data_IF_965892590466
#
_entry.id   IF_965892590466
#
_cell.length_a   1.000
_cell.length_b   1.000
_cell.length_c   1.000
_cell.angle_alpha   90.00
_cell.angle_beta   90.00
_cell.angle_gamma   90.00
#
_symmetry.space_group_name_H-M   'P 1'
#
loop_
_entity.id
_entity.type
_entity.pdbx_description
1 polymer ?
#
# COMPACT_ATOMS: atom_id res chain seq x y z
N UNK A 1 4.43 -34.31 -2.43
CA UNK A 1 4.26 -33.16 -3.03
C UNK A 1 5.89 -32.25 -2.99
N UNK A 2 6.04 -31.63 -4.02
CA UNK A 2 7.86 -30.91 -4.21
C UNK A 2 7.43 -29.76 -3.23
N UNK A 3 8.54 -29.26 -2.20
CA UNK A 3 8.60 -28.30 -1.52
C UNK A 3 8.04 -26.28 -2.66
N UNK A 4 7.31 -25.82 -1.87
CA UNK A 4 7.34 -24.21 -3.11
C UNK A 4 7.61 -23.72 -1.52
N UNK A 5 9.34 -22.63 -2.22
CA UNK A 5 9.39 -21.12 -1.36
C UNK A 5 9.22 -19.85 -1.96
N UNK A 6 9.31 -18.78 -0.97
CA UNK A 6 8.44 -17.76 -1.08
C UNK A 6 9.48 -16.96 -0.21
N UNK A 7 10.05 -15.64 -0.22
CA UNK A 7 10.97 -14.73 0.41
C UNK A 7 10.04 -13.83 0.72
N UNK A 8 11.01 -12.98 1.93
CA UNK A 8 10.09 -11.97 2.22
C UNK A 8 9.35 -10.76 1.02
N UNK A 9 10.40 -10.36 0.22
CA UNK A 9 9.46 -9.59 -0.88
C UNK A 9 8.61 -10.48 -1.93
N UNK A 10 8.72 -11.72 -2.07
CA UNK A 10 7.41 -12.11 -2.41
C UNK A 10 6.54 -12.38 -2.12
N UNK A 11 6.45 -12.51 -0.61
CA UNK A 11 5.26 -12.23 0.62
C UNK A 11 4.61 -10.72 0.40
N UNK A 12 5.49 -9.54 0.88
CA UNK A 12 5.00 -8.19 0.57
C UNK A 12 4.78 -7.95 -0.82
N UNK A 13 5.00 -8.07 -1.87
CA UNK A 13 4.80 -8.50 -3.85
C UNK A 13 3.38 -9.06 -3.62
N UNK A 14 2.90 -10.00 -3.30
CA UNK A 14 1.64 -10.85 -3.33
C UNK A 14 0.45 -9.71 -2.21
N UNK A 15 1.17 -9.47 -1.11
CA UNK A 15 -0.37 -8.98 -0.14
C UNK A 15 -0.30 -7.43 -0.59
N UNK A 16 0.77 -7.09 -1.25
CA UNK A 16 0.10 -5.61 -1.79
C UNK A 16 -0.65 -5.84 -3.22
N UNK A 17 -0.41 -6.45 -4.22
CA UNK A 17 -1.25 -7.12 -4.89
C UNK A 17 -2.54 -7.36 -4.82
N UNK A 18 -2.18 -8.43 -3.73
CA UNK A 18 -4.27 -8.83 -3.12
C UNK A 18 -4.51 -7.82 -2.68
N UNK A 19 -4.13 -6.57 -2.04
CA UNK A 19 -4.81 -5.55 -1.20
C UNK A 19 -5.14 -4.20 -2.38
N UNK A 20 -4.50 -4.20 -3.43
CA UNK A 20 -4.87 -3.20 -4.68
C UNK A 20 -6.11 -4.14 -5.24
N UNK A 21 -6.11 -5.32 -5.43
CA UNK A 21 -7.19 -5.75 -6.11
C UNK A 21 -8.46 -5.64 -5.34
N UNK A 22 -8.48 -6.32 -3.89
CA UNK A 22 -9.82 -5.75 -3.17
C UNK A 22 -10.08 -4.78 -2.92
N UNK A 23 -8.92 -3.36 -2.92
CA UNK A 23 -9.53 -1.99 -3.02
C UNK A 23 -10.28 -1.65 -4.40
N UNK A 24 -9.99 -2.26 -5.19
CA UNK A 24 -10.39 -1.81 -6.87
C UNK A 24 -11.90 -2.62 -6.75
N UNK A 25 -12.05 -3.76 -5.71
CA UNK A 25 -13.43 -5.01 -6.01
C UNK A 25 -14.08 -3.98 -4.95
N UNK A 26 -13.85 -2.96 -4.25
CA UNK A 26 -14.16 -2.14 -3.13
C UNK A 26 -15.18 -3.92 -1.76
N UNK A 27 -14.22 -3.94 -1.59
CA UNK A 27 -14.10 -5.30 -0.51
C UNK A 27 -13.71 -4.23 0.97
N UNK A 28 -13.81 -4.79 1.93
CA UNK A 28 -13.89 -4.71 2.92
C UNK A 28 -12.36 -4.01 3.67
N UNK A 29 -12.72 -2.82 4.19
CA UNK A 29 -11.14 -2.56 4.51
C UNK A 29 -10.46 -2.92 6.03
N UNK A 30 -11.16 -3.69 6.22
CA UNK A 30 -10.73 -4.17 7.82
C UNK A 30 -9.53 -5.24 7.20
N UNK A 31 -10.40 -6.10 5.84
CA UNK A 31 -9.55 -7.02 5.49
C UNK A 31 -8.52 -6.65 4.60
N UNK A 32 -8.42 -5.71 4.05
CA UNK A 32 -7.68 -4.19 2.98
C UNK A 32 -6.37 -3.98 3.91
N UNK A 33 -6.84 -3.42 4.88
CA UNK A 33 -5.73 -2.71 6.23
C UNK A 33 -5.22 -3.43 6.42
N UNK A 34 -5.54 -4.82 7.02
CA UNK A 34 -4.85 -6.18 7.62
C UNK A 34 -3.77 -5.91 6.80
N UNK A 35 -4.14 -6.70 5.27
CA UNK A 35 -3.54 -7.38 4.14
C UNK A 35 -2.05 -6.10 3.97
N UNK A 36 -2.38 -5.00 3.81
CA UNK A 36 -1.43 -4.06 3.23
C UNK A 36 -0.48 -3.28 4.23
N UNK A 37 -1.08 -3.70 5.82
CA UNK A 37 -0.35 -2.93 7.24
C UNK A 37 0.57 -4.58 7.35
N UNK A 38 0.49 -5.49 6.96
CA UNK A 38 1.30 -6.90 6.68
C UNK A 38 2.36 -6.93 6.06
N UNK A 39 2.01 -6.13 4.40
CA UNK A 39 3.21 -6.11 3.23
C UNK A 39 3.91 -4.78 4.16
N UNK A 40 3.70 -3.90 4.33
CA UNK A 40 3.98 -2.58 4.82
C UNK A 40 4.98 -2.67 6.49
N UNK A 41 4.80 -3.49 6.99
CA UNK A 41 5.85 -4.01 8.45
C UNK A 41 6.72 -4.78 7.81
N UNK A 42 6.82 -6.37 6.91
CA UNK A 42 7.47 -7.03 6.12
C UNK A 42 8.48 -5.89 5.36
N UNK A 43 8.36 -4.95 4.55
CA UNK A 43 8.98 -4.48 3.73
C UNK A 43 9.64 -2.74 4.72
N UNK A 44 9.20 -2.66 6.26
CA UNK A 44 10.25 -2.19 7.11
C UNK A 44 10.94 -3.11 7.82
N UNK A 45 10.93 -4.05 8.32
CA UNK A 45 11.98 -5.19 8.39
C UNK A 45 13.03 -5.86 7.64
N UNK A 46 12.89 -5.51 6.11
CA UNK A 46 13.58 -5.75 4.96
C UNK A 46 14.30 -4.56 5.08
N UNK A 47 13.83 -3.45 4.47
CA UNK A 47 14.47 -2.02 4.52
C UNK A 47 15.21 -1.43 5.28
N UNK A 48 15.09 -1.73 6.53
CA UNK A 48 16.02 -1.40 7.62
C UNK A 48 17.66 -1.48 7.24
N UNK A 49 18.10 -2.75 6.91
CA UNK A 49 19.36 -3.03 6.12
C UNK A 49 19.70 -1.88 5.13
N UNK A 50 18.64 -1.40 4.23
CA UNK A 50 19.28 -0.62 3.19
C UNK A 50 18.74 0.76 3.50
N UNK A 51 18.90 0.96 4.48
CA UNK A 51 18.54 2.64 5.10
C UNK A 51 16.58 3.03 4.82
N UNK A 52 15.90 2.27 4.05
CA UNK A 52 14.56 2.35 3.99
C UNK A 52 14.20 2.37 4.81
N UNK A 53 13.29 3.90 4.91
CA UNK A 53 12.18 3.76 5.97
C UNK A 53 10.67 4.07 5.17
N UNK A 54 9.96 3.90 6.05
CA UNK A 54 8.46 4.37 5.67
C UNK A 54 8.27 5.39 6.12
N UNK A 55 7.58 6.37 4.90
CA UNK A 55 6.90 8.02 5.12
C UNK A 55 6.00 7.84 6.49
N UNK A 56 5.32 6.94 6.35
CA UNK A 56 3.99 6.95 7.11
C UNK A 56 4.20 6.71 8.54
N UNK A 57 5.01 5.60 8.32
CA UNK A 57 5.68 5.54 10.10
C UNK A 57 6.86 6.27 11.06
N UNK A 58 7.72 7.15 9.93
CA UNK A 58 8.66 7.68 10.15
C UNK A 58 8.71 8.80 9.66
N UNK A 59 7.96 9.68 9.85
CA UNK A 59 7.84 11.02 9.29
C UNK A 59 8.65 12.36 9.95
N UNK A 60 9.52 13.00 9.27
CA UNK A 60 10.71 13.57 9.77
C UNK A 60 9.89 15.05 10.33
N UNK A 61 11.43 15.33 11.51
CA UNK A 61 11.14 16.69 12.25
C UNK A 61 10.48 16.48 13.32
N UNK A 62 9.84 14.94 14.06
CA UNK A 62 8.91 14.62 15.34
C UNK A 62 9.95 14.63 16.36
N UNK A 63 9.93 15.33 18.11
CA UNK A 63 10.48 14.55 18.61
C UNK A 63 10.30 13.29 19.20
N UNK A 64 11.07 12.74 20.41
CA UNK A 64 10.89 11.72 20.58
C UNK A 64 9.70 11.36 20.75
N UNK A 65 9.18 12.09 21.84
CA UNK A 65 7.75 11.25 22.21
C UNK A 65 6.23 11.76 21.07
N UNK A 66 6.74 12.93 20.38
CA UNK A 66 5.47 12.58 19.15
C UNK A 66 6.21 11.47 18.34
N UNK A 67 7.41 11.49 18.10
CA UNK A 67 7.18 9.91 17.11
C UNK A 67 6.87 8.97 17.91
N UNK A 68 6.61 8.21 19.33
CA UNK A 68 6.12 7.28 20.19
C UNK A 68 4.79 7.63 20.16
N UNK A 69 4.13 8.51 20.26
CA UNK A 69 2.83 8.91 20.01
C UNK A 69 2.19 8.70 18.67
N UNK A 70 2.98 8.71 17.36
CA UNK A 70 2.64 8.43 16.33
C UNK A 70 2.64 7.45 16.08
N UNK A 71 3.53 6.51 16.13
CA UNK A 71 3.71 5.13 15.81
C UNK A 71 2.95 4.60 16.10
N UNK A 72 2.42 4.48 18.01
CA UNK A 72 1.14 3.95 18.33
C UNK A 72 -0.38 4.05 17.83
N UNK A 73 -0.55 5.22 17.53
CA UNK A 73 -1.73 5.58 16.55
C UNK A 73 -1.90 5.45 15.04
N UNK A 74 -0.73 5.29 14.84
CA UNK A 74 -0.18 4.75 13.06
C UNK A 74 -0.28 3.56 13.27
N UNK A 75 -0.27 2.27 14.29
CA UNK A 75 -0.24 1.14 14.25
C UNK A 75 -1.64 0.38 14.83
N UNK A 76 -2.75 1.37 15.55
CA UNK A 76 -3.60 0.91 16.46
C UNK A 76 -4.54 0.41 15.53
N UNK A 77 -4.92 0.28 14.32
CA UNK A 77 -5.99 -0.24 13.48
C UNK A 77 -5.34 -1.87 13.12
N UNK A 78 -4.13 -1.81 12.66
CA UNK A 78 -3.47 -3.19 12.32
C UNK A 78 -3.31 -4.22 13.76
N UNK A 79 -2.90 -3.27 14.89
CA UNK A 79 -2.63 -4.23 16.00
C UNK A 79 -4.05 -4.40 16.71
N UNK A 80 -5.25 -3.73 16.41
CA UNK A 80 -6.72 -3.88 16.90
C UNK A 80 -7.19 -5.36 16.23
N UNK A 81 -7.32 -5.11 14.72
CA UNK A 81 -7.69 -6.18 14.05
C UNK A 81 -7.31 -7.71 14.15
N UNK A 82 -5.75 -7.92 14.39
CA UNK A 82 -5.39 -9.37 14.47
C UNK A 82 -5.09 -9.47 16.28
N UNK A 83 -5.24 -8.99 17.05
CA UNK A 83 -4.88 -8.76 18.48
C UNK A 83 -6.20 -8.63 19.41
N UNK A 84 -6.49 -9.85 19.58
CA UNK A 84 -7.75 -9.97 20.82
C UNK A 84 -7.54 -10.74 22.52
N UNK A 85 -5.99 -10.04 22.42
CA UNK A 85 -5.53 -11.20 23.55
C UNK A 85 -5.49 -10.11 24.81
N UNK A 86 -5.64 -8.65 24.42
CA UNK A 86 -5.51 -7.65 25.46
C UNK A 86 -6.67 -6.69 25.76
N UNK A 87 -7.48 -6.99 24.34
CA UNK A 87 -9.13 -5.93 24.47
C UNK A 87 -9.70 -6.14 23.69
N UNK A 88 -10.61 -8.04 23.82
CA UNK A 88 -11.52 -8.76 23.06
C UNK A 88 -12.95 -8.64 22.93
N UNK A 89 -13.35 -7.13 23.71
CA UNK A 89 -14.81 -6.94 24.02
C UNK A 89 -14.34 -5.00 23.76
N UNK A 90 -13.20 -5.20 22.63
CA UNK A 90 -12.66 -3.70 22.20
C UNK A 90 -13.55 -3.22 21.17
N UNK A 91 -13.63 -2.31 20.93
CA UNK A 91 -14.45 -1.47 19.88
C UNK A 91 -13.26 -0.30 19.25
N UNK A 92 -13.30 -0.23 18.02
CA UNK A 92 -12.52 1.09 17.09
C UNK A 92 -13.31 1.61 16.57
N UNK A 93 -13.16 3.20 16.02
CA UNK A 93 -13.94 3.73 14.82
C UNK A 93 -12.94 3.19 13.60
N UNK A 94 -13.75 3.02 12.59
CA UNK A 94 -13.22 2.86 11.30
C UNK A 94 -13.84 3.65 10.03
N UNK A 95 -14.30 4.76 10.47
CA UNK A 95 -14.71 6.00 9.74
C UNK A 95 -13.57 6.41 8.72
N UNK A 96 -12.09 6.08 9.74
CA UNK A 96 -11.30 6.96 8.55
C UNK A 96 -10.07 5.84 8.12
N UNK A 97 -10.75 4.65 8.38
CA UNK A 97 -9.96 3.79 7.87
C UNK A 97 -9.50 3.31 6.26
N UNK A 98 -10.15 3.82 5.01
CA UNK A 98 -10.27 3.87 4.22
C UNK A 98 -9.17 4.56 3.30
N UNK A 99 -8.91 5.94 3.64
CA UNK A 99 -8.29 6.88 3.61
C UNK A 99 -6.71 6.03 4.19
N UNK A 100 -6.99 5.91 5.17
CA UNK A 100 -5.24 5.76 5.93
C UNK A 100 -5.15 4.16 5.80
N UNK A 101 -5.97 3.23 4.72
CA UNK A 101 -5.51 1.98 3.91
C UNK A 101 -5.02 2.62 2.99
N UNK A 102 -5.40 3.22 2.12
CA UNK A 102 -4.76 4.47 0.74
C UNK A 102 -3.32 4.92 0.74
N UNK A 103 -3.25 5.76 2.25
CA UNK A 103 -2.04 6.32 2.25
C UNK A 103 -1.17 4.79 2.78
N UNK A 104 -1.28 4.16 3.44
CA UNK A 104 -0.61 2.51 3.48
C UNK A 104 -0.04 1.90 2.47
N UNK A 105 -0.83 1.73 1.33
CA UNK A 105 -1.07 1.54 0.30
C UNK A 105 0.25 1.73 -0.55
N UNK A 106 0.33 3.04 -0.85
CA UNK A 106 0.99 4.20 -1.59
C UNK A 106 2.36 3.99 -0.73
N UNK A 107 2.45 3.76 0.65
CA UNK A 107 3.92 3.78 1.31
C UNK A 107 4.74 2.99 0.84
N UNK A 108 3.66 1.33 1.05
CA UNK A 108 4.28 0.00 0.93
C UNK A 108 4.68 -0.27 -0.73
N UNK A 109 3.76 0.16 -1.62
CA UNK A 109 4.15 0.24 -2.90
C UNK A 109 5.91 1.47 -3.22
N UNK A 110 5.85 2.40 -2.59
CA UNK A 110 7.46 2.97 -2.74
C UNK A 110 8.34 2.16 -1.91
N UNK A 111 7.57 1.78 -1.04
CA UNK A 111 8.88 1.02 -0.56
C UNK A 111 9.47 -0.25 -1.21
N UNK A 112 8.49 -1.20 -1.48
CA UNK A 112 9.12 -1.91 -2.53
C UNK A 112 9.59 -1.84 -3.68
N UNK A 113 9.15 -0.29 -4.32
CA UNK A 113 9.89 0.01 -5.08
C UNK A 113 11.34 0.44 -4.99
N UNK A 114 11.78 1.01 -3.65
CA UNK A 114 13.01 1.35 -3.19
C UNK A 114 13.95 0.06 -2.77
N UNK A 115 13.17 -0.62 -2.71
CA UNK A 115 13.61 -2.09 -2.23
C UNK A 115 14.18 -3.35 -3.41
N UNK A 116 13.24 -3.23 -3.78
CA UNK A 116 13.54 -4.52 -5.06
C UNK A 116 13.51 -3.87 -6.30
N UNK A 117 13.20 -2.96 -6.86
CA UNK A 117 13.16 -1.91 -8.36
C UNK A 117 12.06 -2.23 -8.95
N UNK A 118 11.37 -3.53 -8.52
CA UNK A 118 10.16 -2.97 -9.36
C UNK A 118 8.81 -3.92 -8.51
N UNK A 119 7.97 -3.22 -8.91
CA UNK A 119 6.75 -3.09 -8.65
C UNK A 119 5.68 -3.93 -9.85
N UNK A 120 4.40 -4.55 -8.96
CA UNK A 120 3.71 -5.44 -9.54
C UNK A 120 3.00 -4.37 -10.54
N UNK A 121 1.78 -4.94 -11.80
CA UNK A 121 1.17 -4.13 -11.98
C UNK A 121 -0.05 -2.99 -11.61
N UNK A 122 -0.58 -4.04 -10.76
CA UNK A 122 -1.69 -3.68 -9.73
C UNK A 122 -0.95 -2.30 -8.56
N UNK A 123 0.08 -2.48 -8.68
CA UNK A 123 0.81 -1.48 -7.98
C UNK A 123 0.96 -0.28 -8.28
N UNK A 124 1.00 -0.84 -9.77
CA UNK A 124 1.45 0.75 -10.80
C UNK A 124 -0.29 1.63 -10.79
N UNK A 125 -1.16 0.77 -10.90
CA UNK A 125 -2.51 1.13 -11.16
C UNK A 125 -2.87 1.83 -10.31
N UNK A 126 -2.95 1.17 -8.85
CA UNK A 126 -2.90 1.70 -7.83
C UNK A 126 -2.08 3.38 -7.65
N UNK A 127 -0.66 3.38 -7.99
CA UNK A 127 0.04 4.56 -7.51
C UNK A 127 -0.25 5.56 -8.31
N UNK A 128 -0.39 5.37 -9.89
CA UNK A 128 -1.30 6.10 -10.75
C UNK A 128 -3.11 6.91 -10.34
N UNK A 129 -3.63 5.93 -10.02
CA UNK A 129 -5.17 6.33 -9.39
C UNK A 129 -4.59 7.13 -8.27
N UNK A 130 -3.85 6.63 -7.22
CA UNK A 130 -4.20 7.43 -6.25
C UNK A 130 -3.16 9.03 -6.37
N UNK A 131 -2.10 9.17 -7.26
CA UNK A 131 -1.67 10.61 -7.51
C UNK A 131 -2.82 11.24 -8.11
N UNK A 132 -3.37 10.69 -9.34
CA UNK A 132 -4.43 11.14 -10.11
C UNK A 132 -5.70 12.02 -9.39
N UNK A 133 -6.00 11.01 -8.42
CA UNK A 133 -6.81 11.37 -7.32
C UNK A 133 -6.78 12.59 -6.25
N UNK A 134 -5.27 12.91 -5.67
CA UNK A 134 -5.07 13.73 -4.98
C UNK A 134 -3.70 14.41 -4.98
N UNK A 135 -3.93 15.17 -6.38
CA UNK A 135 -2.80 15.68 -6.88
C UNK A 135 -2.55 16.94 -5.95
N UNK A 136 -3.25 17.53 -5.31
CA UNK A 136 -2.60 18.48 -4.53
C UNK A 136 -1.53 18.22 -3.13
N UNK A 137 -1.70 16.42 -3.05
CA UNK A 137 -0.12 16.26 -2.29
C UNK A 137 1.09 16.11 -2.50
N UNK A 138 0.86 16.09 -3.89
CA UNK A 138 2.28 15.93 -4.48
C UNK A 138 2.62 17.34 -5.46
N UNK A 139 2.12 18.88 -5.14
CA UNK A 139 2.46 20.01 -5.84
C UNK A 139 4.08 20.03 -5.63
N UNK A 140 4.37 19.97 -4.60
CA UNK A 140 5.82 20.03 -4.11
C UNK A 140 6.84 19.17 -4.90
N UNK A 141 6.05 18.03 -5.68
CA UNK A 141 6.84 17.02 -6.72
C UNK A 141 7.31 18.24 -7.77
N UNK A 142 8.67 17.52 -8.59
CA UNK A 142 9.16 17.73 -9.97
C UNK A 142 8.15 17.84 -11.20
N UNK A 143 7.93 18.84 -12.03
CA UNK A 143 6.62 18.66 -13.36
C UNK A 143 7.43 17.79 -14.06
N UNK A 144 8.69 17.38 -14.34
CA UNK A 144 8.94 16.80 -15.32
C UNK A 144 9.48 15.23 -15.00
N UNK A 145 8.90 14.91 -13.88
CA UNK A 145 9.15 13.33 -13.05
C UNK A 145 8.47 12.45 -13.90
N UNK A 146 8.68 10.61 -13.32
CA UNK A 146 7.49 9.24 -13.41
C UNK A 146 6.09 9.97 -12.90
N UNK A 147 5.85 11.07 -11.48
CA UNK A 147 4.78 11.21 -10.86
C UNK A 147 3.60 11.77 -11.91
N UNK A 148 3.91 12.86 -12.73
CA UNK A 148 3.04 13.56 -13.75
C UNK A 148 3.18 12.83 -15.02
N UNK A 149 3.77 11.84 -15.11
CA UNK A 149 3.03 10.53 -16.23
C UNK A 149 2.07 10.28 -15.38
N UNK A 150 2.74 9.23 -14.62
CA UNK A 150 1.48 8.69 -13.55
C UNK A 150 0.13 9.77 -13.64
N UNK A 151 -0.20 10.96 -13.08
CA UNK A 151 -0.59 11.92 -12.69
C UNK A 151 -1.62 11.68 -14.54
N UNK A 152 -0.34 12.17 -15.73
CA UNK A 152 -1.62 12.17 -16.94
C UNK A 152 -2.58 10.98 -17.26
N UNK A 153 -2.03 9.52 -16.94
CA UNK A 153 -3.35 8.55 -17.04
C UNK A 153 -4.67 8.93 -16.71
N UNK A 154 -5.12 10.20 -15.58
CA UNK A 154 -6.28 10.06 -15.35
C UNK A 154 -6.66 8.91 -15.03
N UNK A 155 -6.34 8.08 -13.75
CA UNK A 155 -6.88 7.16 -13.53
C UNK A 155 -8.39 7.35 -12.81
N UNK A 156 -8.16 8.59 -11.75
CA UNK A 156 -9.49 8.82 -10.92
C UNK A 156 -10.15 9.26 -11.69
N UNK A 157 -10.89 9.34 -12.93
CA UNK A 157 -11.54 9.22 -14.17
C UNK A 157 -12.61 8.17 -14.30
N UNK A 158 -11.55 6.84 -13.88
CA UNK A 158 -12.40 5.72 -14.28
C UNK A 158 -13.02 4.94 -12.70
N UNK A 159 -14.01 4.58 -13.33
CA UNK A 159 -14.51 4.13 -12.10
C UNK A 159 -13.98 2.50 -11.80
N UNK A 160 -13.82 2.00 -10.48
CA UNK A 160 -13.18 1.00 -9.80
C UNK A 160 -13.65 -0.61 -10.82
N UNK A 161 -14.89 -0.74 -11.30
CA UNK A 161 -15.19 -1.50 -11.93
C UNK A 161 -14.05 -1.56 -13.30
N UNK A 162 -14.06 -0.42 -14.12
CA UNK A 162 -12.93 -0.15 -15.80
C UNK A 162 -11.48 -0.13 -15.00
N UNK A 163 -11.51 0.11 -14.03
CA UNK A 163 -9.94 -0.02 -13.51
C UNK A 163 -9.51 -1.93 -13.38
N UNK A 164 -10.04 -2.47 -12.87
CA UNK A 164 -10.33 -3.90 -12.49
C UNK A 164 -10.38 -4.85 -13.66
N UNK A 165 -11.30 -4.05 -14.76
CA UNK A 165 -11.11 -4.98 -16.09
C UNK A 165 -10.34 -4.56 -16.92
N UNK A 166 -9.16 -3.36 -16.64
CA UNK A 166 -7.99 -3.34 -17.03
C UNK A 166 -6.86 -4.30 -16.84
N UNK A 167 -7.09 -4.14 -15.41
CA UNK A 167 -6.35 -5.10 -14.39
C UNK A 167 -6.02 -6.27 -15.26
N UNK A 168 -7.01 -7.36 -14.80
CA UNK A 168 -7.73 -8.64 -15.67
C UNK A 168 -6.89 -8.50 -17.40
N UNK A 169 -6.73 -7.41 -18.17
CA UNK A 169 -6.56 -7.43 -19.32
C UNK A 169 -5.09 -7.60 -19.48
N UNK A 170 -4.20 -6.84 -18.27
CA UNK A 170 -3.27 -6.63 -18.40
C UNK A 170 -2.41 -8.05 -17.75
N UNK A 171 -3.10 -8.92 -17.02
CA UNK A 171 -2.66 -10.43 -16.70
C UNK A 171 -2.80 -11.12 -17.44
N UNK A 172 -4.34 -11.00 -18.27
CA UNK A 172 -3.79 -12.44 -19.60
C UNK A 172 -2.80 -11.58 -21.04
N UNK A 173 -2.80 -10.41 -20.70
CA UNK A 173 -1.24 -9.97 -21.84
C UNK A 173 -0.14 -10.71 -21.06
N UNK A 174 -0.13 -9.99 -19.54
CA UNK A 174 1.65 -10.54 -19.39
C UNK A 174 1.35 -12.29 -19.36
N UNK A 175 0.46 -12.98 -19.27
CA UNK A 175 0.09 -14.39 -19.32
C UNK A 175 0.86 -15.14 -20.74
N UNK A 176 0.48 -14.22 -21.93
CA UNK A 176 0.49 -14.54 -23.16
C UNK A 176 2.37 -14.20 -23.74
N UNK A 177 2.66 -13.50 -23.09
CA UNK A 177 3.90 -12.86 -23.36
C UNK A 177 4.65 -14.18 -22.20
N UNK A 178 4.60 -15.27 -21.35
CA UNK A 178 5.59 -15.46 -20.86
C UNK A 178 6.18 -16.99 -21.89
#
# INVERSE_FOLDING_TARGET
MQPIWIDKIEVARRQITEAVTLFFELRDFVVIHTVIASAHQVLIDVGKEQGIVSVVKNPKGMTREEFRKHVRTVNEPYNFFKHADKDPEGKINIAPIERFTSDFMLDAILMLQNISGEIPLEAKVFWSWFVSTYPDEFSDCPEDGALKHLMSLGLNEWDFPTIRQFLTFGEIMQEANK
#
